data_IF_183975734415
#
_entry.id   IF_183975734415
#
_cell.length_a   1.000
_cell.length_b   1.000
_cell.length_c   1.000
_cell.angle_alpha   90.00
_cell.angle_beta   90.00
_cell.angle_gamma   90.00
#
_symmetry.space_group_name_H-M   'P 1'
#
loop_
_entity.id
_entity.type
_entity.pdbx_description
1 polymer ?
#
# COMPACT_ATOMS: atom_id res chain seq x y z
N UNK A 1 53.77 -6.33 20.83
CA UNK A 1 52.75 -7.07 21.52
C UNK A 1 52.69 -5.97 21.67
N UNK A 2 51.23 -5.12 22.12
CA UNK A 2 49.84 -5.60 21.34
C UNK A 2 49.30 -4.72 20.40
N UNK A 3 48.57 -5.10 18.86
CA UNK A 3 47.60 -5.70 18.86
C UNK A 3 46.03 -4.67 18.84
N UNK A 4 45.95 -3.81 17.58
CA UNK A 4 44.99 -3.11 17.41
C UNK A 4 43.19 -3.76 17.44
N UNK A 5 42.31 -3.83 18.02
CA UNK A 5 41.39 -4.41 18.12
C UNK A 5 40.42 -3.60 17.60
N UNK A 6 40.87 -4.02 16.13
CA UNK A 6 39.58 -3.55 15.09
C UNK A 6 38.37 -4.49 15.37
N UNK A 7 37.68 -3.80 16.31
CA UNK A 7 36.08 -4.93 16.32
C UNK A 7 35.58 -4.27 14.84
N UNK A 8 35.54 -5.53 14.24
CA UNK A 8 34.59 -5.65 13.08
C UNK A 8 33.27 -5.48 13.31
N UNK A 9 32.21 -4.55 13.62
CA UNK A 9 30.90 -4.69 14.32
C UNK A 9 30.19 -5.05 12.42
N UNK A 10 30.42 -6.45 12.67
CA UNK A 10 29.54 -6.88 11.54
C UNK A 10 28.25 -6.94 11.75
N UNK A 11 27.56 -5.66 11.49
CA UNK A 11 26.33 -5.45 11.19
C UNK A 11 25.45 -6.43 10.78
N UNK A 12 24.55 -7.49 11.34
CA UNK A 12 23.91 -8.31 10.32
C UNK A 12 23.11 -7.83 9.63
N UNK A 13 23.24 -8.28 7.96
CA UNK A 13 21.99 -7.48 7.16
C UNK A 13 20.62 -7.95 7.56
N UNK A 14 20.02 -7.30 8.50
CA UNK A 14 18.59 -7.40 8.44
C UNK A 14 17.58 -7.85 7.10
N UNK A 15 17.75 -9.29 7.07
CA UNK A 15 16.73 -9.55 5.92
C UNK A 15 15.30 -8.69 6.44
N UNK A 16 14.71 -7.97 6.88
CA UNK A 16 13.72 -6.93 7.52
C UNK A 16 13.29 -5.95 5.63
N UNK A 17 12.02 -5.96 5.45
CA UNK A 17 11.62 -4.47 5.11
C UNK A 17 11.90 -3.77 5.35
N UNK A 18 12.56 -2.64 4.82
CA UNK A 18 13.08 -1.67 4.75
C UNK A 18 11.88 -0.53 4.17
N UNK A 19 11.63 0.43 5.00
CA UNK A 19 11.29 1.72 4.35
C UNK A 19 12.30 2.75 3.74
N UNK A 20 11.85 3.38 2.53
CA UNK A 20 12.75 4.15 1.96
C UNK A 20 12.86 5.24 2.45
N UNK A 21 13.83 5.27 2.88
CA UNK A 21 14.54 6.78 3.63
C UNK A 21 14.18 8.21 3.38
N UNK A 22 13.91 8.13 1.70
CA UNK A 22 13.28 9.25 1.03
C UNK A 22 12.20 9.54 1.56
N UNK A 23 11.10 8.87 1.48
CA UNK A 23 9.75 8.77 2.12
C UNK A 23 9.28 8.50 3.33
N UNK A 24 10.16 8.02 4.37
CA UNK A 24 10.22 7.72 5.66
C UNK A 24 9.29 8.35 6.51
N UNK A 25 9.69 9.94 6.15
CA UNK A 25 9.11 11.05 6.92
C UNK A 25 7.77 11.36 6.76
N UNK A 26 7.38 10.96 5.44
CA UNK A 26 6.34 11.29 4.46
C UNK A 26 4.91 9.88 5.17
N UNK A 27 5.62 8.87 5.49
CA UNK A 27 4.92 7.29 5.87
C UNK A 27 4.94 7.68 7.44
N UNK A 28 5.84 8.55 8.37
CA UNK A 28 5.50 9.17 9.66
C UNK A 28 4.27 9.90 9.37
N UNK A 29 4.09 10.48 9.09
CA UNK A 29 3.11 11.72 9.00
C UNK A 29 1.66 10.76 8.70
N UNK A 30 1.73 9.46 7.64
CA UNK A 30 0.46 9.39 7.46
C UNK A 30 0.13 8.35 8.63
N UNK A 31 1.11 7.55 9.14
CA UNK A 31 1.33 6.54 10.01
C UNK A 31 0.62 7.28 11.54
N UNK A 32 0.92 8.41 11.76
CA UNK A 32 0.41 9.19 12.66
C UNK A 32 -1.15 9.58 12.29
N UNK A 33 -1.63 9.39 11.49
CA UNK A 33 -3.43 9.98 10.71
C UNK A 33 -4.05 8.38 10.67
N UNK A 34 -3.54 7.14 11.21
CA UNK A 34 -4.19 6.31 11.42
C UNK A 34 -5.17 5.80 12.24
N UNK A 35 -6.78 5.74 11.86
CA UNK A 35 -7.86 5.28 13.08
C UNK A 35 -7.10 4.68 14.47
N UNK A 36 -7.50 5.01 15.08
CA UNK A 36 -7.18 3.73 16.86
C UNK A 36 -7.68 2.52 16.69
N UNK A 37 -8.23 2.10 15.70
CA UNK A 37 -9.05 0.87 14.77
C UNK A 37 -8.49 0.74 13.88
N UNK A 38 -8.06 -0.52 13.10
CA UNK A 38 -7.92 -1.14 11.93
C UNK A 38 -8.28 -2.69 11.73
N UNK A 39 -9.30 -2.57 11.23
CA UNK A 39 -9.57 -4.12 10.66
C UNK A 39 -9.07 -4.55 9.91
N UNK A 40 -8.04 -5.50 10.19
CA UNK A 40 -7.72 -6.58 8.70
C UNK A 40 -7.91 -8.11 8.62
N UNK A 41 -8.31 -8.31 8.02
CA UNK A 41 -8.83 -9.88 7.52
C UNK A 41 -10.38 -10.32 8.64
N UNK A 42 -10.96 -9.32 9.19
CA UNK A 42 -11.96 -9.12 10.10
C UNK A 42 -11.19 -9.18 11.21
N UNK A 43 -10.22 -9.40 11.55
CA UNK A 43 -9.32 -8.84 12.99
C UNK A 43 -9.00 -7.32 13.19
N UNK A 44 -9.39 -7.02 14.25
CA UNK A 44 -9.92 -5.85 15.22
C UNK A 44 -8.13 -5.78 15.77
N UNK A 45 -7.90 -4.44 15.18
CA UNK A 45 -6.00 -4.17 15.96
C UNK A 45 -6.29 -2.50 16.26
N UNK A 46 -5.41 -2.63 17.49
CA UNK A 46 -5.21 -0.57 17.64
C UNK A 46 -3.69 -0.61 17.29
N UNK A 47 -3.90 1.14 16.35
CA UNK A 47 -3.01 1.55 16.17
C UNK A 47 -1.82 1.84 17.24
N UNK A 48 -2.47 1.95 18.40
CA UNK A 48 -1.27 2.52 19.24
C UNK A 48 -0.82 1.16 19.76
N UNK A 49 -1.26 -0.18 19.51
CA UNK A 49 -0.52 -1.44 19.95
C UNK A 49 0.73 -1.36 19.12
N UNK A 50 0.64 -1.26 18.17
CA UNK A 50 1.84 -0.76 16.86
C UNK A 50 2.79 -0.02 17.30
N UNK A 51 4.16 -0.53 16.91
CA UNK A 51 5.34 0.42 17.10
C UNK A 51 5.61 0.95 15.62
N UNK A 52 5.95 2.07 15.77
CA UNK A 52 6.35 3.08 14.79
C UNK A 52 6.43 2.72 13.16
N UNK A 53 7.20 1.53 13.17
CA UNK A 53 7.44 0.88 11.22
C UNK A 53 6.56 -0.44 11.61
N UNK A 54 6.00 -0.38 12.10
CA UNK A 54 4.71 -1.44 11.97
C UNK A 54 3.19 -0.61 11.81
N UNK A 55 3.49 0.61 12.26
CA UNK A 55 2.16 2.10 11.44
C UNK A 55 2.33 2.53 10.19
N UNK A 56 3.62 2.64 10.02
CA UNK A 56 3.89 2.75 8.72
C UNK A 56 3.93 1.84 7.69
N UNK A 57 4.42 0.85 8.27
CA UNK A 57 4.39 -0.51 7.30
C UNK A 57 2.98 -1.08 6.90
N UNK A 58 1.78 -0.81 7.67
CA UNK A 58 0.32 -0.65 7.27
C UNK A 58 -0.05 0.20 6.76
N UNK A 59 0.24 1.54 7.32
CA UNK A 59 -0.13 2.82 6.27
C UNK A 59 -0.08 2.51 4.91
N UNK A 60 1.20 1.86 4.36
CA UNK A 60 1.60 1.30 3.03
C UNK A 60 0.57 0.41 2.73
N UNK A 61 0.62 -0.64 3.49
CA UNK A 61 -0.60 -2.04 2.94
C UNK A 61 -1.79 -1.25 3.00
N UNK A 62 -2.13 -0.38 3.92
CA UNK A 62 -3.69 0.04 3.68
C UNK A 62 -3.76 1.27 2.05
N UNK A 63 -2.64 1.63 1.84
CA UNK A 63 -2.52 2.23 0.55
C UNK A 63 -2.83 1.68 -0.53
N UNK A 64 -1.53 0.30 -0.49
CA UNK A 64 -1.53 -0.18 -1.52
C UNK A 64 -3.05 -1.02 -1.59
N UNK A 65 -3.89 -1.68 -0.46
CA UNK A 65 -5.45 -2.03 -1.03
C UNK A 65 -6.31 -1.19 -1.55
N UNK A 66 -6.22 0.11 -1.37
CA UNK A 66 -7.00 1.43 -2.21
C UNK A 66 -6.55 1.63 -2.99
N UNK A 67 -5.30 1.57 -3.58
CA UNK A 67 -4.73 1.68 -5.04
C UNK A 67 -5.46 0.44 -5.99
N UNK A 68 -5.40 -0.85 -5.43
CA UNK A 68 -6.22 -2.16 -6.00
C UNK A 68 -7.13 -1.94 -6.39
N UNK A 69 -8.51 -1.35 -5.09
CA UNK A 69 -9.37 -1.27 -5.46
C UNK A 69 -9.90 0.06 -6.58
N UNK A 70 -9.53 0.89 -6.51
CA UNK A 70 -9.45 1.94 -7.42
C UNK A 70 -9.32 1.91 -8.87
N UNK A 71 -7.79 0.70 -9.47
CA UNK A 71 -7.86 0.25 -9.94
C UNK A 71 -8.65 -0.98 -10.15
N UNK A 72 -10.26 -1.49 -10.08
CA UNK A 72 -10.62 -2.70 -10.36
C UNK A 72 -11.68 -1.85 -10.61
N UNK A 73 -12.35 -0.61 -9.89
CA UNK A 73 -13.24 0.18 -10.35
C UNK A 73 -13.12 1.22 -11.62
N UNK A 74 -11.58 1.59 -12.22
CA UNK A 74 -11.38 2.24 -13.57
C UNK A 74 -11.95 1.03 -14.41
N UNK A 75 -10.93 -0.43 -14.54
CA UNK A 75 -11.28 -1.44 -15.31
C UNK A 75 -13.03 -1.34 -15.26
N UNK A 76 -13.73 -1.18 -14.58
CA UNK A 76 -15.24 -1.99 -14.79
C UNK A 76 -15.67 -0.79 -15.12
N UNK A 77 -15.73 0.58 -15.07
CA UNK A 77 -16.20 1.20 -15.71
C UNK A 77 -15.64 2.08 -17.33
N UNK A 78 -14.20 1.02 -17.45
CA UNK A 78 -13.95 1.06 -18.89
C UNK A 78 -14.68 -0.20 -19.91
N UNK A 79 -14.59 -1.06 -19.11
CA UNK A 79 -15.53 -2.33 -19.54
C UNK A 79 -17.10 -1.34 -19.71
N UNK A 80 -17.60 -1.16 -19.31
CA UNK A 80 -19.03 -0.14 -18.93
C UNK A 80 -19.45 0.84 -20.14
N UNK A 81 -17.80 1.66 -20.24
CA UNK A 81 -18.12 2.38 -21.60
C UNK A 81 -17.73 1.90 -22.83
N UNK A 82 -17.32 0.57 -23.12
CA UNK A 82 -17.07 0.04 -24.07
C UNK A 82 -18.32 -0.60 -24.23
N UNK A 83 -19.21 -1.53 -23.55
CA UNK A 83 -20.21 -2.05 -23.62
C UNK A 83 -21.33 -1.10 -23.93
N UNK A 84 -21.12 0.19 -23.29
CA UNK A 84 -22.42 1.35 -23.57
C UNK A 84 -22.48 1.71 -24.95
N UNK A 85 -21.02 1.82 -25.42
CA UNK A 85 -20.80 2.26 -26.85
C UNK A 85 -20.93 1.40 -28.13
N UNK A 86 -20.65 -0.27 -27.55
CA UNK A 86 -21.29 -0.79 -28.85
C UNK A 86 -22.39 -0.81 -28.65
N UNK A 87 -23.30 -1.22 -27.68
CA UNK A 87 -25.21 -1.06 -27.74
C UNK A 87 -25.59 0.16 -28.69
N UNK A 88 -24.73 1.66 -28.23
CA UNK A 88 -24.86 2.93 -29.38
C UNK A 88 -24.97 2.81 -30.87
N UNK A 89 -23.66 1.49 -31.14
CA UNK A 89 -23.51 1.52 -32.73
C UNK A 89 -24.36 0.74 -33.08
N UNK A 90 -25.07 -0.34 -32.36
CA UNK A 90 -25.64 -1.43 -33.03
C UNK A 90 -27.21 -0.60 -32.77
N UNK A 91 -27.85 0.17 -32.11
CA UNK A 91 -28.78 1.09 -32.19
C UNK A 91 -28.48 1.43 -33.58
N UNK A 92 -27.89 2.47 -33.86
CA UNK A 92 -27.78 2.82 -35.00
C UNK A 92 -27.47 2.75 -36.50
N UNK A 93 -27.28 1.22 -36.26
CA UNK A 93 -27.05 0.47 -37.45
C UNK A 93 -28.17 0.30 -38.68
N UNK A 94 -28.47 0.47 -39.86
CA UNK A 94 -29.67 0.68 -40.61
C UNK A 94 -30.05 -1.03 -40.90
N UNK A 95 -30.92 -1.11 -40.12
CA UNK A 95 -31.79 -2.83 -40.21
C UNK A 95 -31.67 -3.19 -38.75
N UNK A 96 -31.20 -2.82 -37.73
CA UNK A 96 -31.71 -3.15 -36.53
C UNK A 96 -32.75 -3.10 -35.98
#
# INVERSE_FOLDING_TARGET
>A
MAQQSSTSSSSASSSGLEINAATDATWSAVADSLPETVTINGVEYKSADLNGNARKLLSIYLADQKIVGEQKELVALAELGLKSLLAEIESNLPGA
#
